data_IF_841247152145
#
_entry.id   IF_841247152145
#
_cell.length_a   1.000
_cell.length_b   1.000
_cell.length_c   1.000
_cell.angle_alpha   90.00
_cell.angle_beta   90.00
_cell.angle_gamma   90.00
#
_symmetry.space_group_name_H-M   'P 1'
#
loop_
_entity.id
_entity.type
_entity.pdbx_description
1 polymer ?
#
# COMPACT_ATOMS: atom_id res chain seq x y z
N UNK A 1 28.13 7.50 -20.99
CA UNK A 1 26.77 9.08 -21.15
C UNK A 1 27.00 9.14 -20.18
N UNK A 2 27.65 9.71 -19.43
CA UNK A 2 27.17 10.30 -17.71
C UNK A 2 26.84 11.79 -17.98
N UNK A 3 25.29 11.59 -17.09
CA UNK A 3 24.42 12.98 -17.46
C UNK A 3 24.84 14.23 -15.94
N UNK A 4 25.42 15.02 -16.67
CA UNK A 4 25.72 16.61 -16.11
C UNK A 4 24.39 17.07 -14.69
N UNK A 5 25.28 17.28 -13.86
CA UNK A 5 24.12 17.81 -12.68
C UNK A 5 23.57 19.19 -13.28
N UNK A 6 22.70 18.77 -12.26
CA UNK A 6 21.80 20.47 -12.88
C UNK A 6 22.54 21.37 -11.98
N UNK A 7 22.41 22.64 -12.26
CA UNK A 7 22.81 24.34 -11.56
C UNK A 7 21.21 24.49 -11.27
N UNK A 8 21.14 24.67 -10.26
CA UNK A 8 19.98 25.92 -9.56
C UNK A 8 19.59 25.75 -7.96
N UNK A 9 20.10 26.62 -7.65
CA UNK A 9 19.80 27.14 -6.06
C UNK A 9 19.09 26.45 -5.13
N UNK A 10 19.77 25.26 -4.34
CA UNK A 10 18.91 24.68 -3.12
C UNK A 10 17.92 23.89 -3.66
N UNK A 11 18.08 22.93 -4.36
CA UNK A 11 17.40 21.71 -4.71
C UNK A 11 17.09 20.34 -3.40
N UNK A 12 15.75 20.87 -3.12
CA UNK A 12 15.48 19.92 -2.06
C UNK A 12 15.32 18.16 -2.48
N UNK A 13 16.39 17.27 -2.04
CA UNK A 13 16.67 15.96 -2.31
C UNK A 13 15.13 15.47 -2.19
N UNK A 14 14.91 15.22 -3.83
CA UNK A 14 13.52 14.43 -3.60
C UNK A 14 13.59 13.08 -4.00
N UNK A 15 12.78 11.74 -3.08
CA UNK A 15 13.47 10.87 -3.13
C UNK A 15 12.12 9.92 -4.05
N UNK A 16 12.40 9.20 -5.08
CA UNK A 16 11.62 8.54 -5.98
C UNK A 16 11.17 7.35 -5.59
N UNK A 17 12.01 6.26 -4.52
CA UNK A 17 12.22 5.25 -3.85
C UNK A 17 11.92 5.39 -2.57
N UNK A 18 11.01 4.10 -2.17
CA UNK A 18 10.86 4.28 -0.93
C UNK A 18 12.20 3.29 0.16
N UNK A 19 12.36 3.16 1.13
CA UNK A 19 13.48 2.81 2.18
C UNK A 19 14.06 1.03 1.65
N UNK A 20 13.31 0.55 0.83
CA UNK A 20 13.70 -0.60 0.30
C UNK A 20 13.60 -1.63 1.68
N UNK A 21 12.80 -1.52 2.25
CA UNK A 21 12.07 -2.64 3.39
C UNK A 21 11.03 -2.95 3.01
N UNK A 22 10.82 -3.46 1.69
CA UNK A 22 9.68 -3.90 1.50
C UNK A 22 9.33 -5.54 1.84
N UNK A 23 10.21 -6.42 1.72
CA UNK A 23 10.48 -7.73 2.03
C UNK A 23 10.07 -8.03 3.88
N UNK A 24 10.52 -6.94 3.85
CA UNK A 24 10.21 -6.58 5.86
C UNK A 24 8.87 -6.00 6.54
N UNK A 25 8.02 -5.59 5.78
CA UNK A 25 6.58 -5.04 5.78
C UNK A 25 5.79 -5.97 5.07
N UNK A 26 5.89 -7.39 4.15
CA UNK A 26 5.23 -7.68 2.84
C UNK A 26 4.38 -7.94 3.95
N UNK A 27 4.72 -9.05 4.91
CA UNK A 27 3.80 -9.95 5.82
C UNK A 27 2.66 -9.00 6.84
N UNK A 28 3.01 -7.78 7.03
CA UNK A 28 2.41 -7.42 7.90
C UNK A 28 0.96 -6.77 6.86
N UNK A 29 1.47 -6.67 5.54
CA UNK A 29 0.42 -6.08 4.39
C UNK A 29 -0.55 -7.37 4.31
N UNK A 30 -0.18 -8.41 3.95
CA UNK A 30 -0.43 -9.68 3.64
C UNK A 30 -1.79 -10.27 4.71
N UNK A 31 -1.28 -9.34 5.64
CA UNK A 31 -2.04 -10.47 6.96
C UNK A 31 -3.98 -8.95 6.54
N UNK A 32 -3.56 -7.85 6.05
CA UNK A 32 -4.35 -7.06 6.09
C UNK A 32 -5.50 -7.51 4.65
N UNK A 33 -5.04 -8.14 4.00
CA UNK A 33 -5.81 -7.52 2.57
C UNK A 33 -5.81 -8.95 1.29
N UNK A 34 -5.58 -9.96 2.02
CA UNK A 34 -5.60 -11.49 1.82
C UNK A 34 -7.08 -12.10 2.14
N UNK A 35 -7.34 -13.07 1.34
CA UNK A 35 -8.54 -13.46 2.02
C UNK A 35 -9.56 -15.30 1.06
N UNK A 36 -9.57 -16.33 1.59
CA UNK A 36 -9.81 -17.31 0.99
C UNK A 36 -10.57 -17.37 0.05
N UNK A 37 -11.62 -16.77 0.38
CA UNK A 37 -13.11 -15.89 -1.01
C UNK A 37 -12.66 -15.81 -2.12
N UNK A 38 -11.56 -15.08 -1.91
CA UNK A 38 -10.74 -14.23 -3.32
C UNK A 38 -10.17 -15.13 -3.93
N UNK A 39 -9.26 -16.11 -3.11
CA UNK A 39 -8.56 -17.21 -4.08
C UNK A 39 -9.56 -18.41 -4.68
N UNK A 40 -10.31 -18.52 -4.05
CA UNK A 40 -12.16 -19.42 -4.45
C UNK A 40 -12.56 -18.90 -5.61
N UNK A 41 -12.54 -17.95 -5.27
CA UNK A 41 -13.62 -16.96 -6.75
C UNK A 41 -12.52 -17.06 -7.87
N UNK A 42 -10.74 -16.95 -7.82
CA UNK A 42 -9.96 -16.73 -8.74
C UNK A 42 -9.81 -18.11 -9.37
N UNK A 43 -9.51 -18.97 -8.42
CA UNK A 43 -9.64 -20.62 -8.88
C UNK A 43 -10.77 -21.22 -10.12
N UNK A 44 -11.87 -20.53 -9.62
CA UNK A 44 -13.32 -20.66 -10.23
C UNK A 44 -13.34 -19.55 -11.64
N UNK A 45 -12.56 -18.90 -11.99
CA UNK A 45 -12.49 -18.01 -13.61
C UNK A 45 -13.68 -16.77 -12.90
N UNK A 46 -13.16 -16.21 -11.99
CA UNK A 46 -14.01 -15.22 -11.32
C UNK A 46 -15.32 -15.63 -11.10
N UNK A 47 -16.26 -16.68 -10.69
CA UNK A 47 -17.43 -16.69 -10.30
C UNK A 47 -17.68 -18.40 -9.91
N UNK A 48 -18.57 -18.17 -8.63
CA UNK A 48 -19.10 -18.70 -8.14
C UNK A 48 -20.63 -19.15 -8.17
N UNK A 49 -21.64 -19.44 -8.68
CA UNK A 49 -22.75 -20.03 -7.96
C UNK A 49 -22.92 -21.06 -7.25
N UNK A 50 -23.82 -20.97 -6.54
CA UNK A 50 -24.73 -22.02 -5.70
C UNK A 50 -26.02 -21.69 -5.66
N UNK A 51 -26.75 -22.69 -5.98
CA UNK A 51 -28.18 -22.48 -5.89
C UNK A 51 -28.60 -22.10 -6.61
N UNK A 52 -29.53 -20.63 -6.39
CA UNK A 52 -30.10 -19.84 -7.46
C UNK A 52 -28.96 -18.43 -7.33
N UNK A 53 -27.54 -18.29 -6.67
CA UNK A 53 -27.21 -17.41 -6.26
C UNK A 53 -25.83 -17.26 -7.32
N UNK A 54 -25.38 -16.48 -8.09
CA UNK A 54 -24.45 -16.40 -8.33
C UNK A 54 -23.27 -14.99 -8.09
N UNK A 55 -22.27 -15.14 -7.87
CA UNK A 55 -20.98 -14.21 -6.58
C UNK A 55 -20.08 -14.16 -8.25
N UNK A 56 -19.63 -13.01 -8.90
CA UNK A 56 -19.06 -12.72 -10.11
C UNK A 56 -17.52 -11.50 -9.27
N UNK A 57 -16.90 -11.80 -9.28
CA UNK A 57 -15.72 -10.99 -9.13
C UNK A 57 -15.25 -10.09 -10.40
N UNK A 58 -14.83 -8.87 -10.34
CA UNK A 58 -13.94 -8.31 -11.21
C UNK A 58 -12.40 -8.82 -11.24
N UNK A 59 -12.02 -8.99 -12.79
CA UNK A 59 -11.05 -9.59 -12.66
C UNK A 59 -9.24 -8.36 -12.63
N UNK A 60 -10.18 -7.14 -12.12
CA UNK A 60 -9.45 -5.96 -12.18
C UNK A 60 -10.14 -5.33 -11.05
N UNK A 61 -9.50 -6.05 -9.49
CA UNK A 61 -9.88 -5.02 -8.43
C UNK A 61 -8.92 -5.10 -7.39
N UNK A 62 -9.24 -4.27 -5.93
CA UNK A 62 -8.10 -4.22 -5.33
C UNK A 62 -7.32 -2.47 -5.92
N UNK A 63 -6.59 -2.22 -4.78
CA UNK A 63 -5.27 -1.47 -4.76
C UNK A 63 -4.66 -0.81 -6.14
N UNK A 64 -4.73 -0.13 -6.34
CA UNK A 64 -3.51 0.46 -7.88
C UNK A 64 -2.65 0.58 -7.57
N UNK A 65 -1.52 0.83 -8.51
CA UNK A 65 -0.28 1.44 -7.97
C UNK A 65 -0.12 2.19 -7.54
N UNK A 66 -0.29 3.34 -7.64
CA UNK A 66 -0.61 4.59 -6.52
C UNK A 66 -0.74 4.37 -5.18
N UNK A 67 -2.00 3.56 -4.37
CA UNK A 67 -2.44 3.56 -3.68
C UNK A 67 -1.24 2.20 -2.78
N UNK A 68 -0.94 1.00 -3.23
CA UNK A 68 -0.04 0.19 -3.01
C UNK A 68 1.02 0.68 -2.51
N UNK A 69 1.82 1.86 -3.45
CA UNK A 69 2.79 3.02 -3.41
C UNK A 69 2.45 3.38 -2.08
N UNK A 70 1.78 4.18 -1.81
CA UNK A 70 1.70 5.43 -0.92
C UNK A 70 1.52 4.64 0.85
N UNK A 71 0.53 3.13 0.83
CA UNK A 71 0.29 2.24 1.95
C UNK A 71 1.70 1.87 2.54
N UNK A 72 2.98 1.24 1.39
CA UNK A 72 4.33 1.22 1.64
C UNK A 72 4.82 1.79 2.23
N UNK A 73 4.80 2.86 1.84
CA UNK A 73 5.50 4.25 2.22
C UNK A 73 5.70 4.56 3.83
N UNK A 74 4.23 4.69 4.17
CA UNK A 74 4.04 4.85 5.55
C UNK A 74 4.23 3.43 6.45
N UNK A 75 4.08 2.07 6.18
CA UNK A 75 4.90 1.43 6.65
C UNK A 75 6.20 1.24 6.30
N UNK A 76 6.42 1.75 5.29
CA UNK A 76 8.36 1.93 5.67
C UNK A 76 9.04 2.54 6.57
N UNK A 77 8.20 4.30 6.41
CA UNK A 77 8.60 5.43 7.10
C UNK A 77 8.51 4.91 8.45
N UNK A 78 7.40 4.64 8.92
CA UNK A 78 7.20 3.85 10.36
C UNK A 78 8.47 3.11 10.74
N UNK A 79 8.57 2.17 10.04
CA UNK A 79 9.99 0.67 10.72
C UNK A 79 10.92 1.68 10.33
N UNK A 80 10.98 2.72 9.61
CA UNK A 80 12.70 3.37 9.58
C UNK A 80 12.92 3.91 10.61
N UNK A 81 11.84 4.84 11.29
CA UNK A 81 11.44 5.59 12.22
C UNK A 81 11.27 5.57 12.83
N UNK A 82 11.26 4.75 13.71
CA UNK A 82 10.59 4.25 14.59
C UNK A 82 10.63 5.23 15.75
N UNK A 83 11.19 6.17 15.91
CA UNK A 83 11.39 6.97 17.17
C UNK A 83 11.38 8.29 16.87
N UNK A 84 10.48 8.44 15.35
CA UNK A 84 10.20 9.66 15.43
C UNK A 84 8.53 9.83 14.92
N UNK A 85 7.89 11.02 15.05
CA UNK A 85 6.52 11.51 14.62
C UNK A 85 6.47 11.65 13.32
N UNK A 86 5.26 10.57 13.35
CA UNK A 86 5.23 10.43 11.38
C UNK A 86 3.73 11.46 11.40
N UNK A 87 3.95 12.23 10.26
CA UNK A 87 2.34 13.02 10.23
C UNK A 87 2.03 12.78 8.45
N UNK A 88 0.61 12.46 8.46
CA UNK A 88 -0.18 12.64 7.45
C UNK A 88 -1.07 14.25 7.05
N UNK A 89 -0.59 15.18 5.90
CA UNK A 89 -1.72 15.89 5.61
C UNK A 89 -2.79 15.94 5.49
N UNK A 90 -3.35 14.54 5.67
CA UNK A 90 -4.83 13.71 5.74
C UNK A 90 -5.11 12.51 5.74
N UNK A 91 -5.89 11.88 5.71
CA UNK A 91 -6.18 10.31 4.90
C UNK A 91 -5.08 9.98 3.86
N UNK A 92 -4.51 9.21 4.31
CA UNK A 92 -3.49 8.73 2.95
C UNK A 92 -3.98 8.35 1.81
N UNK A 93 -6.13 7.32 1.80
CA UNK A 93 -6.48 6.81 0.63
C UNK A 93 -7.75 6.97 2.22
N UNK A 94 -9.08 7.47 0.86
CA UNK A 94 -10.23 7.25 1.55
C UNK A 94 -10.41 5.62 1.98
N UNK A 95 -10.26 5.00 2.84
CA UNK A 95 -10.39 3.33 3.62
C UNK A 95 -9.80 3.91 4.67
N UNK A 96 -11.43 4.06 6.01
CA UNK A 96 -11.15 3.97 7.27
C UNK A 96 -10.11 3.02 8.02
N UNK A 97 -10.74 1.59 7.36
CA UNK A 97 -9.37 0.76 7.97
C UNK A 97 -8.33 1.06 7.50
N UNK A 98 -7.32 1.82 6.37
CA UNK A 98 -5.96 1.77 5.96
C UNK A 98 -6.05 2.83 7.14
N UNK A 99 -6.51 3.79 6.95
CA UNK A 99 -6.40 4.94 8.30
C UNK A 99 -6.27 4.71 9.69
N UNK A 100 -7.04 4.09 10.15
CA UNK A 100 -7.38 3.49 11.21
C UNK A 100 -6.28 2.83 11.76
N UNK A 101 -5.67 2.05 11.06
CA UNK A 101 -4.26 0.98 11.78
C UNK A 101 -2.76 1.69 11.29
N UNK A 102 -3.19 2.54 10.37
CA UNK A 102 -1.86 3.89 10.06
C UNK A 102 -1.39 4.75 11.80
N UNK A 103 -3.15 4.98 12.34
CA UNK A 103 -3.00 6.00 13.61
C UNK A 103 -2.92 4.94 14.74
N UNK A 104 -2.82 3.66 14.57
CA UNK A 104 -2.48 2.72 15.61
C UNK A 104 -0.89 2.26 15.63
N UNK A 105 -0.23 2.17 14.47
CA UNK A 105 1.04 2.44 14.64
C UNK A 105 1.58 3.95 14.46
N UNK A 106 1.23 4.47 15.53
CA UNK A 106 1.52 6.03 15.63
C UNK A 106 1.76 7.04 13.93
N UNK A 107 1.06 6.95 13.25
CA UNK A 107 1.07 7.82 12.45
C UNK A 107 -0.07 8.71 12.14
N UNK A 108 0.09 10.25 12.38
CA UNK A 108 -0.75 10.89 12.54
C UNK A 108 -1.64 11.92 11.38
#
# INVERSE_FOLDING_TARGET
>A
MQASPPNGTGAGMYFRKGFGLKSEIQSELDSDYTGHLVDLLKAKEYTLTTDDVTIRLAKEFGFCYGVERAVEYAYQARKKFPDRTIYLAGEIIHNPHVNSKLQAMGIT
#
